data_IF_734453214072
#
_entry.id   IF_734453214072
#
_cell.length_a   1.000
_cell.length_b   1.000
_cell.length_c   1.000
_cell.angle_alpha   90.00
_cell.angle_beta   90.00
_cell.angle_gamma   90.00
#
_symmetry.space_group_name_H-M   'P 1'
#
loop_
_entity.id
_entity.type
_entity.pdbx_description
1 polymer ?
#
# COMPACT_ATOMS: atom_id res chain seq x y z
N UNK A 1 -9.79 0.82 -3.28
CA UNK A 1 -9.00 -0.43 -3.55
C UNK A 1 -8.58 -1.16 -2.24
N UNK A 2 -8.60 -2.55 -2.87
CA UNK A 2 -8.51 -4.05 -1.54
C UNK A 2 -6.89 -3.49 -1.43
N UNK A 3 -6.10 -4.27 -0.52
CA UNK A 3 -4.80 -4.61 -0.70
C UNK A 3 -3.99 -5.33 -1.70
N UNK A 4 -4.65 -6.34 -2.49
CA UNK A 4 -4.22 -6.97 -3.72
C UNK A 4 -4.21 -6.03 -5.17
N UNK A 5 -5.48 -5.18 -5.10
CA UNK A 5 -5.20 -3.84 -5.97
C UNK A 5 -4.44 -3.01 -5.65
N UNK A 6 -3.64 -2.46 -4.40
CA UNK A 6 -2.23 -1.94 -4.09
C UNK A 6 -1.48 -2.00 -4.58
N UNK A 7 -1.08 -3.66 -4.10
CA UNK A 7 0.27 -4.74 -4.70
C UNK A 7 0.62 -4.47 -6.11
N UNK A 8 -0.78 -4.87 -6.72
CA UNK A 8 -0.47 -4.94 -8.67
C UNK A 8 -0.45 -3.56 -8.75
N UNK A 9 -0.68 -2.70 -8.34
CA UNK A 9 -0.27 -1.43 -8.95
C UNK A 9 0.81 -0.51 -8.79
N UNK A 10 1.13 -1.35 -7.25
CA UNK A 10 2.74 -0.52 -6.87
C UNK A 10 4.13 -1.36 -7.80
N UNK A 11 3.24 -2.79 -8.51
CA UNK A 11 4.06 -3.83 -8.96
C UNK A 11 4.60 -3.20 -10.31
N UNK A 12 2.86 -2.71 -10.84
CA UNK A 12 3.12 -2.10 -12.02
C UNK A 12 4.12 -1.24 -12.45
N UNK A 13 3.95 0.14 -10.98
CA UNK A 13 4.83 1.17 -10.85
C UNK A 13 6.48 0.71 -10.21
N UNK A 14 6.75 -0.42 -10.74
CA UNK A 14 7.97 -0.78 -10.25
C UNK A 14 8.22 -0.45 -8.47
N UNK A 15 7.69 -0.28 -7.98
CA UNK A 15 7.81 0.19 -6.47
C UNK A 15 7.71 -1.31 -5.51
N UNK A 16 8.92 -1.14 -4.66
CA UNK A 16 9.18 -2.17 -3.60
C UNK A 16 8.01 -1.83 -2.19
N UNK A 17 7.40 -3.06 -1.65
CA UNK A 17 6.68 -2.87 -0.15
C UNK A 17 7.24 -2.50 0.90
N UNK A 18 8.56 -2.18 0.70
CA UNK A 18 9.59 -1.65 1.68
C UNK A 18 9.53 0.17 1.23
N UNK A 19 9.14 0.45 0.28
CA UNK A 19 8.87 2.00 -0.36
C UNK A 19 8.20 2.76 0.28
N UNK A 20 6.86 1.79 0.08
CA UNK A 20 5.49 1.85 0.74
C UNK A 20 5.42 2.19 1.87
N UNK A 21 6.30 0.88 2.85
CA UNK A 21 5.84 1.36 4.23
C UNK A 21 6.93 2.49 4.42
N UNK A 22 8.18 2.50 4.05
CA UNK A 22 8.74 3.73 4.45
C UNK A 22 7.69 5.33 3.92
N UNK A 23 7.31 5.22 2.89
CA UNK A 23 6.28 6.39 2.52
C UNK A 23 5.34 6.59 3.38
N UNK A 24 4.84 5.45 4.20
CA UNK A 24 3.37 5.58 5.42
C UNK A 24 3.98 5.53 6.76
N UNK A 25 5.26 5.41 6.84
CA UNK A 25 6.09 5.30 8.69
C UNK A 25 5.71 4.48 9.13
N UNK A 26 5.67 3.14 8.74
CA UNK A 26 4.94 1.87 8.57
C UNK A 26 6.20 0.26 8.56
N UNK A 27 5.69 -0.77 8.96
CA UNK A 27 6.46 -1.71 8.39
C UNK A 27 6.43 -2.58 7.65
N UNK A 28 7.27 -2.75 6.76
CA UNK A 28 7.15 -3.69 5.48
C UNK A 28 6.05 -4.71 5.65
N UNK A 29 6.08 -5.70 7.01
CA UNK A 29 5.56 -6.25 7.34
C UNK A 29 3.71 -5.93 7.82
N UNK A 30 3.52 -4.74 8.19
CA UNK A 30 2.08 -4.42 8.13
C UNK A 30 1.81 -4.12 6.27
N UNK A 31 2.30 -3.58 5.54
CA UNK A 31 2.28 -3.54 4.22
C UNK A 31 1.57 -4.62 4.13
N UNK A 32 2.71 -5.53 3.95
CA UNK A 32 2.77 -7.45 3.07
C UNK A 32 1.21 -8.03 3.81
N UNK A 33 0.90 -7.61 5.16
CA UNK A 33 -0.71 -8.57 5.63
C UNK A 33 -1.36 -7.66 5.03
N UNK A 34 -1.41 -6.49 4.72
CA UNK A 34 -2.84 -5.52 3.70
C UNK A 34 -2.50 -6.17 2.39
N UNK A 35 -1.79 -6.31 1.65
CA UNK A 35 -1.37 -7.11 0.15
C UNK A 35 -2.06 -8.35 0.36
N UNK A 36 -1.88 -9.54 1.69
CA UNK A 36 -2.37 -10.53 1.51
C UNK A 36 -3.69 -10.82 2.10
N UNK A 37 -4.45 -9.66 1.84
CA UNK A 37 -5.58 -9.41 2.97
C UNK A 37 -5.46 -10.31 4.24
N UNK A 38 -4.49 -10.48 4.80
CA UNK A 38 -4.36 -10.73 6.75
C UNK A 38 -4.80 -9.99 7.52
N UNK A 39 -4.80 -8.50 6.77
CA UNK A 39 -4.91 -7.11 7.43
C UNK A 39 -5.87 -6.42 6.36
N UNK A 40 -7.10 -5.80 7.30
CA UNK A 40 -7.68 -4.74 6.55
C UNK A 40 -6.92 -3.37 6.44
N UNK A 41 -7.50 -2.91 5.52
CA UNK A 41 -6.67 -1.66 5.58
C UNK A 41 -7.48 -0.59 6.42
N UNK A 42 -6.62 0.18 7.53
CA UNK A 42 -7.01 1.34 7.82
C UNK A 42 -7.26 2.55 7.27
N UNK A 43 -8.06 3.37 7.46
CA UNK A 43 -9.09 4.32 6.30
C UNK A 43 -7.64 5.36 6.05
N UNK A 44 -6.94 5.81 6.97
CA UNK A 44 -5.87 6.56 7.08
C UNK A 44 -5.05 6.00 6.18
N UNK A 45 -4.48 4.46 6.31
CA UNK A 45 -3.46 4.14 6.03
C UNK A 45 -3.64 3.92 4.04
N UNK A 46 -4.98 3.41 3.58
CA UNK A 46 -5.80 3.73 2.80
C UNK A 46 -5.73 5.01 1.60
N UNK A 47 -5.78 5.99 2.19
CA UNK A 47 -5.65 7.46 1.56
C UNK A 47 -4.55 7.79 1.06
N UNK A 48 -3.71 7.11 2.01
CA UNK A 48 -2.17 7.96 2.20
C UNK A 48 -1.38 6.99 1.12
N UNK A 49 -1.89 5.96 0.60
CA UNK A 49 -1.14 4.77 0.14
C UNK A 49 -1.78 5.12 -1.24
N UNK A 50 -2.90 5.28 -1.57
CA UNK A 50 -3.70 6.45 -3.00
C UNK A 50 -2.85 6.87 -3.19
N UNK A 51 -3.06 8.06 -2.71
CA UNK A 51 -1.42 9.27 -2.91
C UNK A 51 0.04 9.01 -3.04
N UNK A 52 0.26 8.17 -2.76
CA UNK A 52 1.76 7.55 -2.96
C UNK A 52 1.82 7.09 -4.37
N UNK A 53 1.00 6.27 -4.58
CA UNK A 53 0.53 6.17 -5.99
C UNK A 53 -0.04 6.85 -7.04
N UNK A 54 -0.28 7.83 -6.60
CA UNK A 54 -0.71 9.01 -7.74
C UNK A 54 -1.90 9.07 -8.32
N UNK A 55 -3.23 8.22 -7.27
CA UNK A 55 -4.42 7.84 -7.65
C UNK A 55 -5.61 8.86 -7.11
N UNK A 56 -5.22 9.81 -6.49
CA UNK A 56 -6.06 11.02 -6.34
C UNK A 56 -5.64 12.43 -7.07
N UNK A 57 -6.73 12.34 -7.88
CA UNK A 57 -6.46 13.87 -8.68
C UNK A 57 -6.82 15.38 -7.73
#
# INVERSE_FOLDING_TARGET
MSGLEFKIKRIMLNIQAKEIADRLQVSKAYISLMESGKRAIPSDIHEKWADVLGLQK
#
